data_IF_300161927572
#
_entry.id   IF_300161927572
#
_cell.length_a   1.000
_cell.length_b   1.000
_cell.length_c   1.000
_cell.angle_alpha   90.00
_cell.angle_beta   90.00
_cell.angle_gamma   90.00
#
_symmetry.space_group_name_H-M   'P 1'
#
loop_
_entity.id
_entity.type
_entity.pdbx_description
1 polymer ?
#
# COMPACT_ATOMS: atom_id res chain seq x y z
N UNK A 1 14.68 -19.51 8.29
CA UNK A 1 13.56 -18.67 7.61
C UNK A 1 13.73 -17.06 7.55
N UNK A 2 12.99 -16.77 6.14
CA UNK A 2 13.37 -15.44 5.66
C UNK A 2 12.04 -14.53 5.93
N UNK A 3 11.57 -14.41 7.74
CA UNK A 3 10.71 -13.74 7.86
C UNK A 3 11.21 -12.79 9.61
N UNK A 4 10.49 -12.31 9.52
CA UNK A 4 10.32 -11.35 11.42
C UNK A 4 9.02 -11.61 12.08
N UNK A 5 9.04 -11.79 13.05
CA UNK A 5 7.81 -11.60 13.88
C UNK A 5 7.57 -10.60 14.54
N UNK A 6 6.12 -10.36 14.24
CA UNK A 6 6.23 -8.92 14.38
C UNK A 6 4.64 -8.72 15.85
N UNK A 7 5.07 -7.92 16.54
CA UNK A 7 4.23 -7.55 18.37
C UNK A 7 3.39 -6.48 17.86
N UNK A 8 1.98 -7.08 17.37
CA UNK A 8 0.41 -6.08 17.02
C UNK A 8 -0.18 -5.91 18.21
N UNK A 9 -0.16 -5.97 19.48
CA UNK A 9 -1.17 -6.40 20.42
C UNK A 9 -1.60 -7.40 20.24
N UNK A 10 -2.33 -8.21 19.02
CA UNK A 10 -3.01 -9.12 19.12
C UNK A 10 -2.74 -10.80 19.83
N UNK A 11 -3.37 -11.28 20.34
CA UNK A 11 -3.51 -13.07 20.53
C UNK A 11 -1.93 -13.41 19.93
N UNK A 12 -1.91 -13.39 19.29
CA UNK A 12 -0.72 -14.01 18.28
C UNK A 12 0.69 -13.13 17.59
N UNK A 13 1.02 -14.05 17.54
CA UNK A 13 2.61 -13.09 16.64
C UNK A 13 2.07 -12.69 15.07
N UNK A 14 2.07 -11.95 14.62
CA UNK A 14 1.98 -11.70 13.21
C UNK A 14 3.55 -12.00 12.63
N UNK A 15 3.24 -12.26 11.05
CA UNK A 15 4.97 -12.62 10.62
C UNK A 15 4.74 -11.19 9.36
N UNK A 16 6.18 -10.88 9.08
CA UNK A 16 6.57 -10.16 8.12
C UNK A 16 7.66 -10.63 7.20
N UNK A 17 7.53 -11.49 6.03
CA UNK A 17 8.28 -12.08 5.06
C UNK A 17 9.56 -10.75 4.28
N UNK A 18 10.86 -11.42 4.21
CA UNK A 18 11.70 -10.40 3.67
C UNK A 18 11.03 -10.07 2.36
N UNK A 19 10.57 -10.75 1.73
CA UNK A 19 9.80 -9.91 0.47
C UNK A 19 8.95 -8.88 0.58
N UNK A 20 8.45 -8.82 1.82
CA UNK A 20 7.38 -8.32 1.91
C UNK A 20 7.68 -6.77 2.79
N UNK A 21 9.16 -6.61 2.53
CA UNK A 21 9.78 -5.20 3.37
C UNK A 21 10.40 -4.37 2.48
N UNK A 22 9.64 -3.49 2.32
CA UNK A 22 10.45 -1.87 1.17
C UNK A 22 11.71 -1.85 1.78
N UNK A 23 12.35 -1.90 0.83
CA UNK A 23 14.04 -1.55 0.69
C UNK A 23 14.26 0.18 0.58
N UNK A 24 15.16 0.61 1.77
CA UNK A 24 16.17 2.24 1.24
C UNK A 24 16.58 1.85 0.32
N UNK A 25 15.97 2.66 -0.90
CA UNK A 25 16.96 2.82 -2.28
C UNK A 25 17.82 3.36 -1.86
N UNK A 26 18.66 3.56 -0.75
CA UNK A 26 20.11 3.60 -0.85
C UNK A 26 21.07 2.55 -0.31
N UNK A 27 20.25 1.25 -0.45
CA UNK A 27 20.98 -0.11 -0.57
C UNK A 27 20.52 -1.02 -1.65
N UNK A 28 20.04 -0.65 -2.68
CA UNK A 28 19.87 -1.38 -4.06
C UNK A 28 20.95 -1.80 -4.47
N UNK A 29 22.22 -2.04 -4.34
CA UNK A 29 23.12 -1.79 -5.52
C UNK A 29 23.28 -3.70 -5.52
N UNK A 30 22.99 -4.47 -4.94
CA UNK A 30 23.58 -6.00 -5.00
C UNK A 30 23.07 -7.09 -5.44
N UNK A 31 21.39 -7.37 -4.57
CA UNK A 31 20.97 -8.58 -4.32
C UNK A 31 19.73 -8.67 -5.25
N UNK A 32 19.44 -9.58 -6.11
CA UNK A 32 18.33 -10.25 -6.05
C UNK A 32 17.46 -10.67 -5.25
N UNK A 33 16.03 -10.48 -5.25
CA UNK A 33 14.71 -10.92 -4.75
C UNK A 33 14.99 -11.95 -4.20
N UNK A 34 15.42 -13.18 -4.19
CA UNK A 34 16.01 -14.66 -4.08
C UNK A 34 17.11 -14.48 -3.02
N UNK A 35 17.66 -13.78 -2.73
CA UNK A 35 19.11 -13.47 -1.46
C UNK A 35 19.30 -12.26 -0.94
N UNK A 36 18.08 -12.07 -0.65
CA UNK A 36 17.32 -10.88 0.58
C UNK A 36 17.66 -12.08 2.23
N UNK A 37 18.31 -11.58 2.73
CA UNK A 37 18.90 -11.82 4.14
C UNK A 37 17.66 -10.88 5.16
N UNK A 38 16.79 -11.60 5.71
CA UNK A 38 15.90 -10.55 6.69
C UNK A 38 16.84 -9.98 7.75
N UNK A 39 17.89 -10.58 8.07
CA UNK A 39 18.52 -9.74 9.28
C UNK A 39 19.17 -8.40 8.43
N UNK A 40 19.71 -7.86 7.40
CA UNK A 40 19.75 -6.93 6.79
C UNK A 40 18.80 -5.72 6.31
N UNK A 41 17.34 -6.63 6.74
CA UNK A 41 16.05 -5.72 6.46
C UNK A 41 15.66 -5.22 7.59
N UNK A 42 15.78 -5.45 8.89
CA UNK A 42 15.06 -5.59 9.79
C UNK A 42 16.03 -5.84 11.09
N UNK A 43 15.50 -5.17 12.11
CA UNK A 43 16.83 -5.07 13.58
C UNK A 43 15.93 -5.38 14.33
N UNK A 44 16.07 -6.25 15.54
CA UNK A 44 15.54 -6.65 16.78
C UNK A 44 14.99 -5.12 17.55
N UNK A 45 13.72 -5.20 17.76
CA UNK A 45 12.98 -3.85 18.54
C UNK A 45 13.05 -2.94 17.19
N UNK A 46 12.91 -3.14 16.11
CA UNK A 46 12.62 -1.67 15.14
C UNK A 46 11.32 -1.27 14.80
N UNK A 47 10.84 -0.45 14.87
CA UNK A 47 9.19 -0.29 14.73
C UNK A 47 9.05 0.26 13.57
N UNK A 48 7.71 -0.72 13.02
CA UNK A 48 7.82 -0.85 11.61
C UNK A 48 6.44 -0.27 11.38
N UNK A 49 5.44 0.61 10.37
CA UNK A 49 4.54 0.51 9.86
C UNK A 49 4.47 -0.60 9.18
N UNK A 50 3.07 -1.59 9.55
CA UNK A 50 2.72 -2.62 8.72
C UNK A 50 1.10 -2.24 7.75
N UNK A 51 1.48 -3.15 7.02
CA UNK A 51 -0.62 -3.31 6.56
C UNK A 51 -0.23 -5.07 6.91
N UNK A 52 -2.04 -5.18 7.44
CA UNK A 52 -2.14 -6.82 7.37
C UNK A 52 -2.30 -7.30 5.85
N UNK A 53 -1.70 -8.12 5.55
CA UNK A 53 -2.04 -8.65 3.91
C UNK A 53 -3.05 -10.08 3.79
N UNK A 54 -2.67 -10.82 5.10
CA UNK A 54 -3.93 -11.85 5.24
C UNK A 54 -4.69 -12.03 6.85
N UNK A 55 -5.53 -12.11 6.96
CA UNK A 55 -6.09 -12.01 8.12
C UNK A 55 -5.73 -13.38 8.94
N UNK A 56 -4.96 -13.30 10.59
CA UNK A 56 -4.64 -14.74 11.33
C UNK A 56 -5.62 -15.85 10.99
N UNK A 57 -5.30 -16.84 10.37
CA UNK A 57 -6.09 -18.29 10.18
C UNK A 57 -5.72 -19.36 10.69
N UNK A 58 -6.81 -20.18 11.74
CA UNK A 58 -6.64 -21.72 12.57
C UNK A 58 -5.28 -21.22 13.58
N UNK A 59 -3.64 -21.84 13.47
CA UNK A 59 -3.01 -21.00 14.14
C UNK A 59 -1.92 -20.67 13.85
N UNK A 60 -1.72 -19.90 12.69
CA UNK A 60 -1.32 -18.83 12.16
C UNK A 60 -1.83 -17.24 12.12
N UNK A 61 -0.54 -16.69 12.74
CA UNK A 61 -0.37 -14.92 13.13
C UNK A 61 -0.89 -14.53 11.36
N UNK A 62 -1.15 -13.35 11.59
CA UNK A 62 -1.30 -12.76 10.86
C UNK A 62 -0.27 -12.27 9.43
N UNK A 63 -0.15 -12.33 7.99
CA UNK A 63 0.34 -11.80 7.37
C UNK A 63 0.73 -10.26 6.86
N UNK A 64 1.72 -10.07 6.99
CA UNK A 64 2.04 -8.64 7.15
C UNK A 64 2.73 -8.24 6.00
N UNK A 65 2.72 -6.56 5.09
CA UNK A 65 3.75 -6.10 4.30
C UNK A 65 4.04 -4.71 4.91
N UNK A 66 4.94 -4.37 4.70
CA UNK A 66 5.65 -2.92 4.64
C UNK A 66 5.36 -1.79 3.21
N UNK A 67 4.56 -2.65 2.40
CA UNK A 67 4.11 -1.91 0.77
C UNK A 67 2.74 -1.58 1.41
N UNK A 68 2.26 -0.71 2.04
CA UNK A 68 1.21 0.25 2.26
C UNK A 68 0.62 0.75 1.06
N UNK A 69 -0.69 0.17 0.76
CA UNK A 69 -1.46 0.40 -0.30
C UNK A 69 -2.95 0.58 0.24
N UNK A 70 -3.43 1.87 -0.37
CA UNK A 70 -4.66 2.43 0.23
C UNK A 70 -6.09 2.26 -1.51
N UNK A 71 -6.92 1.53 -1.11
CA UNK A 71 -7.37 1.20 -2.32
C UNK A 71 -8.82 2.01 -2.02
N UNK A 72 -8.97 2.74 -3.35
CA UNK A 72 -10.88 3.29 -3.70
C UNK A 72 -11.14 2.60 -5.25
N UNK A 73 -12.28 3.20 -5.49
CA UNK A 73 -13.16 2.55 -6.81
C UNK A 73 -12.44 2.54 -7.68
N UNK A 74 -11.68 3.76 -8.24
CA UNK A 74 -10.99 3.50 -9.72
C UNK A 74 -9.34 3.20 -9.41
N UNK A 75 -8.75 4.13 -7.83
CA UNK A 75 -7.46 3.79 -7.62
C UNK A 75 -6.82 3.17 -6.61
N UNK A 76 -6.06 2.55 -6.59
CA UNK A 76 -5.06 2.24 -5.49
C UNK A 76 -3.99 3.10 -5.27
N UNK A 77 -3.76 3.63 -4.28
CA UNK A 77 -2.64 4.37 -3.69
C UNK A 77 -1.51 4.25 -3.39
N UNK A 78 -0.14 4.10 -3.51
CA UNK A 78 0.73 3.52 -2.91
C UNK A 78 1.66 4.92 -2.30
N UNK A 79 1.60 5.09 -1.01
CA UNK A 79 2.46 6.38 -0.35
C UNK A 79 3.55 6.56 -0.75
N UNK A 80 4.46 5.49 -0.28
CA UNK A 80 5.72 5.15 -0.80
C UNK A 80 6.01 5.19 -1.83
N UNK A 81 5.59 4.63 -3.06
CA UNK A 81 5.96 4.20 -4.23
C UNK A 81 5.73 5.66 -5.28
N UNK A 82 5.85 5.60 -6.49
CA UNK A 82 6.26 6.93 -7.84
C UNK A 82 5.26 6.10 -8.91
N UNK A 83 4.85 6.81 -9.23
CA UNK A 83 4.30 6.48 -10.70
C UNK A 83 2.98 6.10 -10.81
N UNK A 84 2.77 5.60 -11.86
CA UNK A 84 1.63 5.32 -11.92
C UNK A 84 1.38 4.21 -13.11
N UNK A 85 0.83 2.91 -12.17
CA UNK A 85 0.26 1.38 -12.84
C UNK A 85 -0.78 1.08 -13.61
N UNK A 86 -0.94 1.11 -14.65
CA UNK A 86 -2.57 0.28 -14.88
C UNK A 86 -2.71 -1.53 -14.68
N UNK A 87 -3.82 -1.72 -14.44
CA UNK A 87 -3.94 -3.18 -13.82
C UNK A 87 -3.68 -3.93 -15.29
N UNK A 88 -3.00 -4.77 -15.42
CA UNK A 88 -2.57 -5.97 -15.92
C UNK A 88 -3.53 -6.78 -16.86
N UNK A 89 -4.83 -6.67 -16.22
CA UNK A 89 -6.42 -7.05 -16.49
C UNK A 89 -6.66 -5.85 -17.62
N UNK A 90 -6.57 -4.51 -17.66
CA UNK A 90 -6.75 -3.94 -18.71
C UNK A 90 -5.87 -4.00 -20.17
N UNK A 91 -6.70 -4.60 -21.15
CA UNK A 91 -5.91 -5.15 -22.18
C UNK A 91 -5.93 -4.42 -23.28
N UNK A 92 -6.71 -3.16 -23.38
CA UNK A 92 -6.95 -2.32 -24.69
C UNK A 92 -5.73 -1.44 -24.49
N UNK A 93 -4.61 -1.12 -24.86
CA UNK A 93 -3.38 -0.44 -25.11
C UNK A 93 -4.51 1.07 -24.98
N UNK A 94 -4.93 1.53 -26.16
CA UNK A 94 -5.86 2.73 -26.11
C UNK A 94 -6.21 3.50 -24.90
N UNK A 95 -7.14 2.86 -24.08
CA UNK A 95 -7.80 2.76 -22.56
C UNK A 95 -6.37 3.08 -21.68
N UNK A 96 -5.59 1.81 -22.05
CA UNK A 96 -4.40 2.22 -20.82
C UNK A 96 -3.65 3.48 -21.23
N UNK A 97 -3.04 4.11 -22.13
CA UNK A 97 -2.18 5.46 -22.64
C UNK A 97 -3.51 6.52 -22.20
N UNK A 98 -4.48 6.30 -22.31
CA UNK A 98 -5.89 7.09 -22.46
C UNK A 98 -5.75 7.39 -20.42
N UNK A 99 -5.70 6.02 -19.57
CA UNK A 99 -5.61 6.22 -18.43
C UNK A 99 -4.44 7.22 -17.59
N UNK A 100 -3.29 6.71 -18.14
CA UNK A 100 -2.01 7.03 -18.17
C UNK A 100 -2.15 8.00 -18.40
N UNK A 101 -2.57 8.74 -18.74
CA UNK A 101 -2.72 10.32 -19.79
C UNK A 101 -3.46 11.42 -18.96
N UNK A 102 -4.70 11.02 -18.29
CA UNK A 102 -5.11 11.43 -17.09
C UNK A 102 -4.77 11.81 -16.08
N UNK A 103 -3.65 10.96 -15.82
CA UNK A 103 -3.49 11.40 -14.59
C UNK A 103 -2.14 11.98 -14.13
N UNK A 104 -1.38 12.58 -15.90
CA UNK A 104 -0.26 13.01 -16.42
C UNK A 104 -0.71 14.61 -15.91
N UNK A 105 -2.44 14.93 -16.12
CA UNK A 105 -2.77 15.99 -16.12
C UNK A 105 -2.25 16.55 -14.68
N UNK A 106 -1.96 17.45 -14.98
CA UNK A 106 -1.64 18.64 -12.92
C UNK A 106 -2.81 18.54 -13.03
N UNK A 107 -3.69 17.85 -12.40
CA UNK A 107 -4.59 18.46 -11.40
C UNK A 107 -4.39 18.83 -10.93
N UNK A 108 -4.76 20.09 -9.85
CA UNK A 108 -4.44 21.18 -8.93
C UNK A 108 -4.34 20.64 -7.15
N UNK A 109 -4.16 19.03 -7.47
CA UNK A 109 -3.54 18.56 -5.87
C UNK A 109 -2.19 18.97 -6.27
N UNK A 110 -2.10 19.41 -5.27
CA UNK A 110 -0.10 19.98 -5.11
C UNK A 110 0.40 18.45 -6.07
N UNK A 111 1.73 17.96 -5.91
CA UNK A 111 2.51 17.51 -5.84
C UNK A 111 2.78 16.63 -4.43
N UNK A 112 2.44 15.33 -4.17
CA UNK A 112 2.52 15.10 -3.22
C UNK A 112 3.42 13.37 -3.61
N UNK A 113 3.62 12.96 -2.44
CA UNK A 113 4.50 11.79 -2.52
C UNK A 113 3.37 10.86 -2.91
N UNK A 114 3.75 9.62 -3.52
CA UNK A 114 2.72 8.55 -3.61
C UNK A 114 2.91 7.74 -5.56
N UNK A 115 3.06 6.78 -5.70
CA UNK A 115 2.14 5.96 -6.92
C UNK A 115 0.76 5.66 -6.73
N UNK A 116 0.17 5.43 -7.97
CA UNK A 116 -0.65 4.75 -7.97
C UNK A 116 -1.07 3.95 -9.13
N UNK A 117 -2.49 2.66 -9.17
CA UNK A 117 -2.48 1.88 -9.65
C UNK A 117 -3.84 2.17 -10.13
N UNK A 118 -4.29 1.77 -11.36
CA UNK A 118 -5.31 2.06 -11.92
C UNK A 118 -6.15 0.67 -12.03
N UNK A 119 -7.41 0.80 -11.32
CA UNK A 119 -8.20 -0.40 -11.36
C UNK A 119 -8.59 -0.38 -12.77
N UNK A 120 -9.34 -2.20 -12.66
CA UNK A 120 -10.16 -2.74 -13.76
C UNK A 120 -11.60 -1.47 -13.68
N UNK A 121 -11.77 -1.30 -12.44
CA UNK A 121 -12.82 -0.58 -12.46
C UNK A 121 -12.96 1.11 -12.99
N UNK A 122 -12.26 0.77 -13.49
CA UNK A 122 -11.91 2.58 -14.35
C UNK A 122 -11.83 2.48 -16.00
N UNK A 123 -11.95 1.40 -15.97
CA UNK A 123 -12.33 1.41 -17.52
C UNK A 123 -13.77 2.05 -17.81
N UNK A 124 -13.46 3.34 -18.76
CA UNK A 124 -14.44 3.93 -19.22
C UNK A 124 -14.77 5.26 -18.06
N UNK A 125 -13.68 5.19 -16.68
CA UNK A 125 -14.04 6.16 -15.95
C UNK A 125 -13.87 7.67 -16.53
N UNK A 126 -14.35 8.19 -16.08
CA UNK A 126 -13.67 9.45 -16.68
C UNK A 126 -12.58 10.70 -15.99
N UNK A 127 -11.84 11.70 -16.20
CA UNK A 127 -11.34 12.55 -16.14
C UNK A 127 -11.50 12.85 -14.70
N UNK A 128 -12.64 13.20 -14.51
CA UNK A 128 -13.29 14.23 -13.12
C UNK A 128 -13.17 12.84 -12.12
N UNK A 129 -13.91 12.07 -12.02
CA UNK A 129 -14.38 10.63 -11.39
C UNK A 129 -13.03 9.87 -10.67
N UNK A 130 -11.99 10.05 -12.21
CA UNK A 130 -10.58 9.60 -11.31
C UNK A 130 -9.52 10.98 -10.26
N UNK A 131 -9.96 12.30 -10.33
CA UNK A 131 -9.90 13.22 -10.31
C UNK A 131 -9.73 13.24 -8.58
N UNK A 132 -11.55 13.02 -8.48
CA UNK A 132 -12.39 12.91 -7.46
C UNK A 132 -11.59 11.84 -6.43
N UNK A 133 -11.51 10.75 -6.81
CA UNK A 133 -11.07 9.20 -6.14
C UNK A 133 -9.52 9.78 -5.57
N UNK A 134 -8.46 10.53 -6.65
CA UNK A 134 -7.16 11.22 -6.19
C UNK A 134 -7.15 11.97 -4.87
N UNK A 135 -8.45 12.89 -4.80
CA UNK A 135 -8.42 13.47 -3.93
C UNK A 135 -8.76 13.03 -2.83
N UNK A 136 -9.82 11.97 -2.79
CA UNK A 136 -10.40 11.63 -1.63
C UNK A 136 -8.87 10.51 -0.65
N UNK A 137 -8.18 9.79 -1.48
CA UNK A 137 -6.85 9.08 -1.38
C UNK A 137 -5.84 9.91 -0.74
N UNK A 138 -5.66 10.88 -1.24
CA UNK A 138 -5.05 12.02 -0.64
C UNK A 138 -5.37 12.48 0.78
N UNK A 139 -6.39 12.62 1.12
CA UNK A 139 -7.05 13.20 2.63
C UNK A 139 -6.79 12.50 3.48
N UNK A 140 -7.41 10.99 2.52
CA UNK A 140 -7.04 9.53 3.37
C UNK A 140 -5.88 9.59 3.98
N UNK A 141 -5.20 9.36 3.45
CA UNK A 141 -3.67 9.29 3.41
C UNK A 141 -3.38 10.03 4.72
N UNK A 142 -3.39 11.58 4.07
CA UNK A 142 -3.33 12.93 5.45
C UNK A 142 -3.70 12.73 6.45
N UNK A 143 -4.70 11.98 6.76
CA UNK A 143 -5.13 11.27 8.06
C UNK A 143 -4.80 10.37 8.71
N UNK A 144 -4.39 9.67 7.97
CA UNK A 144 -3.11 8.19 8.23
C UNK A 144 -2.09 8.77 8.86
N UNK A 145 -1.33 9.80 8.02
CA UNK A 145 -0.24 10.54 8.44
C UNK A 145 -0.52 11.00 9.87
N UNK A 146 -1.13 11.72 10.13
CA UNK A 146 -1.45 12.35 11.36
C UNK A 146 -1.49 11.32 12.36
N UNK A 147 -2.23 10.11 11.91
CA UNK A 147 -2.47 8.86 12.73
C UNK A 147 -1.25 8.57 13.42
N UNK A 148 -0.67 7.88 12.38
CA UNK A 148 0.93 7.39 13.01
C UNK A 148 1.83 8.61 13.59
N UNK A 149 1.81 9.66 13.22
CA UNK A 149 2.23 10.40 13.99
C UNK A 149 2.28 10.19 15.72
N UNK A 150 1.15 9.78 16.02
CA UNK A 150 0.69 9.93 16.93
C UNK A 150 0.05 8.20 17.93
N UNK A 151 0.53 7.60 17.15
CA UNK A 151 0.50 6.31 17.57
C UNK A 151 1.57 5.53 18.42
N UNK A 152 1.93 4.51 18.85
CA UNK A 152 2.70 3.92 19.35
C UNK A 152 2.60 2.64 18.85
N UNK A 153 3.48 1.55 18.99
CA UNK A 153 3.91 0.38 18.89
C UNK A 153 2.85 -0.34 19.08
N UNK A 154 2.12 -0.80 18.52
CA UNK A 154 0.84 -1.84 18.69
C UNK A 154 -0.42 -1.35 18.78
N UNK A 155 -0.72 0.07 18.07
CA UNK A 155 -1.99 0.68 18.04
C UNK A 155 -2.05 0.46 16.66
N UNK A 156 -3.42 0.07 16.60
CA UNK A 156 -4.27 0.48 15.39
C UNK A 156 -4.52 1.42 14.47
N UNK A 157 -3.67 2.21 13.66
CA UNK A 157 -3.52 3.13 12.95
C UNK A 157 -4.63 4.06 11.95
N UNK A 158 -4.86 2.49 11.51
CA UNK A 158 -6.33 2.66 10.14
C UNK A 158 -7.05 1.33 9.76
N UNK A 159 -8.40 1.19 10.34
CA UNK A 159 -9.23 0.06 9.87
C UNK A 159 -9.93 0.13 8.86
N UNK A 160 -10.05 -0.45 7.61
CA UNK A 160 -10.72 -0.20 7.20
C UNK A 160 -12.31 -0.44 7.14
N UNK A 161 -13.15 0.83 6.38
CA UNK A 161 -14.21 0.08 6.95
C UNK A 161 -14.99 -0.93 6.27
N UNK A 162 -15.99 -1.42 7.18
CA UNK A 162 -16.39 -3.36 7.06
C UNK A 162 -17.51 -2.76 6.42
N UNK A 163 -16.95 -3.91 4.56
CA UNK A 163 -18.33 -3.54 3.89
C UNK A 163 -19.73 -4.14 4.26
N UNK A 164 -20.34 -2.73 4.16
CA UNK A 164 -21.98 -2.92 4.44
C UNK A 164 -22.08 -3.80 3.80
N UNK A 165 -22.63 -5.12 4.23
CA UNK A 165 -23.68 -6.33 4.05
C UNK A 165 -24.56 -5.40 3.75
N UNK A 166 -25.46 -4.97 2.62
CA UNK A 166 -26.85 -4.53 2.20
C UNK A 166 -27.67 -5.53 2.89
N UNK A 167 -28.44 -4.81 3.78
CA UNK A 167 -29.98 -5.44 4.61
C UNK A 167 -30.07 -5.16 4.05
#
# INVERSE_FOLDING_TARGET
>A
MQAAFVELGLERTAFLHASDIARNPSQKDTNRDDDLNIRELIEDGEEVLVQVLKDPLGTKGARLTTFITIPSRYLVMIPYGEGVGVSARIEDDEEREHLRQIKRRPYRVRRGPGGYIVRTAAEGATADELSADMLFLRKLWDAIEGSIAQSRVGDLVYEDLPLAVGS
#
